data_IF_093200943680
#
_entry.id   IF_093200943680
#
_cell.length_a   1.000
_cell.length_b   1.000
_cell.length_c   1.000
_cell.angle_alpha   90.00
_cell.angle_beta   90.00
_cell.angle_gamma   90.00
#
_symmetry.space_group_name_H-M   'P 1'
#
loop_
_entity.id
_entity.type
_entity.pdbx_description
1 polymer ?
#
# COMPACT_ATOMS: atom_id res chain seq x y z
N UNK A 1 23.68 -24.75 24.01
CA UNK A 1 23.89 -23.13 23.41
C UNK A 1 22.29 -23.02 23.32
N UNK A 2 21.54 -23.92 22.70
CA UNK A 2 19.92 -23.48 22.46
C UNK A 2 18.96 -23.09 23.53
N UNK A 3 19.41 -23.85 25.00
CA UNK A 3 19.06 -23.45 26.08
C UNK A 3 18.96 -22.52 26.80
N UNK A 4 19.92 -21.46 26.21
CA UNK A 4 20.73 -20.31 26.98
C UNK A 4 19.99 -18.93 26.15
N UNK A 5 19.70 -19.23 24.93
CA UNK A 5 18.76 -18.38 23.55
C UNK A 5 17.41 -18.28 24.67
N UNK A 6 16.82 -19.69 24.31
CA UNK A 6 15.42 -19.74 25.12
C UNK A 6 15.24 -18.71 26.00
N UNK A 7 16.23 -19.02 27.52
CA UNK A 7 16.19 -18.32 28.38
C UNK A 7 16.63 -17.05 28.33
N UNK A 8 17.36 -16.35 27.64
CA UNK A 8 17.45 -14.80 27.34
C UNK A 8 16.20 -14.59 26.78
N UNK A 9 15.27 -14.88 25.79
CA UNK A 9 14.09 -14.47 25.16
C UNK A 9 13.28 -14.74 26.27
N UNK A 10 12.97 -15.28 26.76
CA UNK A 10 12.24 -15.68 28.41
C UNK A 10 12.06 -14.24 29.04
N UNK A 11 13.48 -13.89 29.23
CA UNK A 11 13.86 -12.81 30.25
C UNK A 11 13.48 -11.54 29.62
N UNK A 12 14.07 -11.34 28.31
CA UNK A 12 13.80 -10.27 27.17
C UNK A 12 12.35 -9.97 27.05
N UNK A 13 11.59 -10.84 27.25
CA UNK A 13 9.71 -10.60 27.17
C UNK A 13 9.07 -10.50 28.93
N UNK A 14 10.09 -10.41 29.70
CA UNK A 14 9.68 -9.87 31.27
C UNK A 14 9.80 -9.07 31.11
N UNK A 15 11.10 -8.19 30.59
CA UNK A 15 11.11 -7.01 30.33
C UNK A 15 10.56 -6.32 29.48
N UNK A 16 9.98 -6.46 28.46
CA UNK A 16 9.74 -5.64 26.97
C UNK A 16 7.94 -6.39 26.52
N UNK A 17 7.40 -6.82 27.88
CA UNK A 17 6.25 -7.72 27.56
C UNK A 17 5.20 -7.27 26.54
N UNK A 18 5.32 -5.88 25.75
CA UNK A 18 4.38 -5.54 24.96
C UNK A 18 4.93 -5.08 23.43
N UNK A 19 6.45 -5.93 23.45
CA UNK A 19 7.29 -5.80 22.41
C UNK A 19 6.80 -7.12 21.16
N UNK A 20 5.97 -6.74 20.30
CA UNK A 20 5.67 -8.11 19.57
C UNK A 20 6.47 -8.45 18.63
N UNK A 21 7.58 -8.18 18.27
CA UNK A 21 8.69 -8.01 17.47
C UNK A 21 9.63 -9.34 18.05
N UNK A 22 9.24 -8.83 19.63
CA UNK A 22 10.47 -9.66 20.26
C UNK A 22 9.58 -11.46 20.40
N UNK A 23 8.77 -11.16 20.83
CA UNK A 23 7.44 -12.22 21.24
C UNK A 23 7.69 -12.99 19.71
N UNK A 24 6.88 -12.53 18.03
CA UNK A 24 7.30 -13.24 17.14
C UNK A 24 8.59 -13.49 16.85
N UNK A 25 9.58 -13.25 17.10
CA UNK A 25 11.56 -14.02 17.42
C UNK A 25 11.31 -15.23 18.51
N UNK A 26 10.54 -14.68 19.09
CA UNK A 26 10.89 -15.97 20.60
C UNK A 26 10.07 -17.17 19.84
N UNK A 27 8.43 -16.63 19.64
CA UNK A 27 8.09 -17.82 19.25
C UNK A 27 8.24 -18.78 17.74
N UNK A 28 9.16 -18.20 16.51
CA UNK A 28 9.92 -18.66 15.86
C UNK A 28 10.76 -19.59 16.18
N UNK A 29 11.74 -18.75 17.29
CA UNK A 29 12.95 -19.68 17.39
C UNK A 29 12.12 -20.99 18.23
N UNK A 30 11.45 -21.11 19.33
CA UNK A 30 10.91 -22.13 19.84
C UNK A 30 10.50 -23.17 18.80
N UNK A 31 9.85 -22.72 18.13
CA UNK A 31 9.14 -23.46 17.10
C UNK A 31 10.41 -24.24 15.55
N UNK A 32 11.22 -23.06 15.23
CA UNK A 32 12.21 -23.44 14.13
C UNK A 32 13.14 -24.42 14.66
N UNK A 33 13.54 -24.31 15.95
CA UNK A 33 14.86 -24.43 16.19
C UNK A 33 14.77 -25.44 17.27
N UNK A 34 13.56 -25.55 18.16
CA UNK A 34 13.75 -26.24 19.72
C UNK A 34 12.51 -27.56 19.07
N UNK A 35 11.69 -26.96 17.87
CA UNK A 35 10.24 -27.77 17.28
C UNK A 35 9.28 -27.59 19.17
N UNK A 36 8.99 -27.46 19.41
CA UNK A 36 8.10 -26.81 20.55
C UNK A 36 6.99 -26.03 20.42
N UNK A 37 6.10 -27.00 19.89
CA UNK A 37 5.17 -26.09 19.28
C UNK A 37 3.91 -25.61 20.20
N UNK A 38 3.91 -26.25 21.33
CA UNK A 38 3.01 -25.89 22.72
C UNK A 38 3.98 -24.20 23.41
N UNK A 39 5.50 -24.29 22.97
CA UNK A 39 5.70 -23.17 23.90
C UNK A 39 5.80 -21.81 22.76
N UNK A 40 5.79 -22.03 21.41
CA UNK A 40 5.56 -21.00 20.51
C UNK A 40 4.01 -20.69 20.71
N UNK A 41 3.02 -21.22 20.29
CA UNK A 41 1.45 -21.19 20.84
C UNK A 41 1.82 -20.24 22.01
N UNK A 42 2.24 -20.87 23.49
CA UNK A 42 1.56 -19.85 24.33
C UNK A 42 2.92 -18.44 24.50
N UNK A 43 3.73 -18.22 23.65
CA UNK A 43 4.48 -16.92 23.23
C UNK A 43 3.54 -16.19 22.87
N UNK A 44 3.07 -16.76 21.65
CA UNK A 44 2.11 -15.84 20.43
C UNK A 44 0.55 -15.57 21.65
N UNK A 45 -0.18 -16.55 21.95
CA UNK A 45 -1.34 -16.56 22.64
C UNK A 45 -1.14 -15.14 23.89
N UNK A 46 -0.12 -15.46 24.68
CA UNK A 46 0.36 -13.87 25.38
C UNK A 46 0.42 -12.94 24.95
N UNK A 47 1.41 -12.86 23.88
CA UNK A 47 1.11 -11.44 23.59
C UNK A 47 0.01 -11.05 22.67
N UNK A 48 -0.84 -11.54 22.05
CA UNK A 48 -2.24 -11.39 21.34
C UNK A 48 -3.10 -10.46 22.55
N UNK A 49 -2.88 -11.57 23.97
CA UNK A 49 -3.71 -11.33 25.09
C UNK A 49 -3.32 -9.88 25.28
N UNK A 50 -2.01 -9.52 24.96
CA UNK A 50 -1.54 -8.41 26.01
C UNK A 50 -1.70 -6.99 24.67
N UNK A 51 -1.96 -7.66 23.18
CA UNK A 51 -1.97 -6.57 22.15
C UNK A 51 -2.86 -7.33 21.43
N UNK A 52 -4.01 -7.37 21.70
CA UNK A 52 -5.13 -8.28 20.76
C UNK A 52 -5.51 -7.21 19.05
N UNK A 53 -4.56 -5.79 19.13
CA UNK A 53 -4.72 -5.37 18.04
C UNK A 53 -4.01 -5.16 16.65
N UNK A 54 -2.76 -5.86 17.40
CA UNK A 54 -1.62 -5.63 16.44
C UNK A 54 -1.71 -7.10 15.29
N UNK A 55 -1.80 -6.14 14.32
CA UNK A 55 -2.46 -7.40 12.93
C UNK A 55 -0.51 -8.49 12.87
N UNK A 56 0.29 -8.12 13.32
CA UNK A 56 1.89 -8.68 12.91
C UNK A 56 1.65 -10.06 14.17
N UNK A 57 1.13 -9.97 14.77
CA UNK A 57 0.94 -10.80 15.74
C UNK A 57 0.37 -11.87 15.57
N UNK A 58 -1.47 -11.72 14.51
CA UNK A 58 -1.88 -12.86 14.72
C UNK A 58 -1.28 -13.26 13.24
N UNK A 59 -1.10 -12.33 12.09
CA UNK A 59 -0.19 -12.60 11.01
C UNK A 59 1.02 -14.00 11.13
N UNK A 60 1.56 -13.57 12.13
CA UNK A 60 2.45 -14.85 12.53
C UNK A 60 2.29 -15.83 12.84
N UNK A 61 0.88 -16.13 13.83
CA UNK A 61 -0.10 -17.24 14.75
C UNK A 61 0.03 -17.85 13.65
N UNK A 62 -0.90 -17.50 12.25
CA UNK A 62 -0.99 -18.53 11.18
C UNK A 62 -0.24 -18.92 10.45
N UNK A 63 1.21 -18.18 10.67
CA UNK A 63 2.07 -18.70 10.14
C UNK A 63 2.59 -19.98 10.85
N UNK A 64 2.98 -19.87 12.17
CA UNK A 64 3.25 -20.60 12.64
C UNK A 64 2.54 -22.33 12.51
N UNK A 65 0.77 -21.95 12.56
CA UNK A 65 0.05 -22.88 12.39
C UNK A 65 0.24 -23.59 11.43
N UNK A 66 0.34 -22.75 10.10
CA UNK A 66 0.60 -23.56 8.47
C UNK A 66 1.75 -24.30 8.54
N UNK A 67 2.75 -24.16 9.18
CA UNK A 67 4.17 -24.55 9.29
C UNK A 67 4.34 -25.40 9.78
N UNK A 68 3.16 -25.56 11.18
CA UNK A 68 3.24 -27.27 11.62
C UNK A 68 2.52 -27.76 10.88
N UNK A 69 1.34 -27.91 10.47
CA UNK A 69 0.54 -28.45 10.08
C UNK A 69 0.86 -29.12 8.68
N UNK A 70 1.84 -28.30 8.04
CA UNK A 70 2.37 -28.79 6.83
C UNK A 70 3.93 -29.67 7.42
N UNK A 71 4.25 -29.51 8.14
CA UNK A 71 5.46 -30.42 8.97
C UNK A 71 4.44 -31.84 9.54
N UNK A 72 3.26 -31.83 10.21
CA UNK A 72 2.50 -33.04 10.49
C UNK A 72 2.34 -33.54 9.39
N UNK A 73 1.90 -32.92 8.30
CA UNK A 73 1.63 -33.81 6.67
C UNK A 73 2.58 -34.64 6.21
N UNK A 74 3.73 -33.69 6.48
CA UNK A 74 4.93 -34.59 5.63
C UNK A 74 5.41 -35.58 6.83
N UNK A 75 5.10 -35.39 8.12
CA UNK A 75 5.65 -36.47 8.87
C UNK A 75 4.87 -37.45 8.85
N UNK A 76 3.39 -37.47 8.97
CA UNK A 76 2.58 -38.31 8.40
C UNK A 76 2.35 -39.16 6.69
N UNK A 77 3.14 -38.51 6.18
CA UNK A 77 3.22 -39.65 5.00
C UNK A 77 4.73 -40.22 4.65
N UNK A 78 5.54 -39.88 5.70
CA UNK A 78 6.83 -40.80 5.99
C UNK A 78 6.98 -42.04 6.43
N UNK A 79 5.82 -41.84 8.01
CA UNK A 79 5.55 -43.03 8.64
C UNK A 79 4.34 -44.07 7.99
N UNK A 80 3.50 -43.63 6.91
CA UNK A 80 2.70 -44.34 6.21
C UNK A 80 3.63 -45.26 5.33
N UNK A 81 4.88 -45.18 5.06
CA UNK A 81 5.95 -45.61 4.00
C UNK A 81 5.62 -45.41 2.08
N UNK A 82 4.57 -44.11 2.55
CA UNK A 82 4.61 -43.45 1.06
C UNK A 82 5.86 -42.47 1.20
N UNK A 83 6.69 -42.76 1.71
CA UNK A 83 8.22 -41.84 1.51
C UNK A 83 9.08 -41.83 0.49
N UNK A 84 9.91 -40.69 0.90
CA UNK A 84 11.37 -40.41 0.04
C UNK A 84 11.24 -40.60 -1.59
N UNK A 85 10.34 -39.26 -2.31
CA UNK A 85 11.36 -38.49 -3.52
C UNK A 85 10.56 -37.13 -3.41
N UNK A 86 11.52 -36.59 -3.04
CA UNK A 86 11.34 -35.13 -2.92
C UNK A 86 10.86 -34.74 -4.72
N UNK A 87 9.94 -33.53 -5.46
CA UNK A 87 9.12 -32.20 -4.76
C UNK A 87 7.85 -33.48 -4.75
N UNK A 88 7.08 -33.16 -3.27
CA UNK A 88 5.63 -32.89 -3.18
C UNK A 88 5.03 -32.06 -5.24
N UNK A 89 4.98 -33.03 -5.95
CA UNK A 89 4.56 -33.19 -7.38
C UNK A 89 3.18 -32.83 -6.69
N UNK A 90 2.18 -31.82 -7.12
CA UNK A 90 0.75 -31.22 -6.85
C UNK A 90 -0.24 -32.64 -7.00
N UNK A 91 0.19 -33.43 -7.76
CA UNK A 91 -0.45 -34.85 -6.86
C UNK A 91 -0.69 -35.69 -5.46
N UNK A 92 0.51 -35.20 -5.12
CA UNK A 92 0.62 -36.17 -3.87
C UNK A 92 -0.05 -35.03 -3.04
N UNK A 93 -0.02 -34.01 -2.70
CA UNK A 93 -0.26 -32.76 -1.98
C UNK A 93 -2.43 -33.11 -2.45
N UNK A 94 -2.10 -33.21 -3.80
CA UNK A 94 -3.91 -33.44 -3.70
C UNK A 94 -4.89 -34.61 -3.23
N UNK A 95 -3.77 -35.74 -3.10
CA UNK A 95 -4.11 -37.06 -2.35
C UNK A 95 -4.26 -36.51 -0.74
N UNK A 96 -3.15 -36.46 -0.06
CA UNK A 96 -3.40 -35.76 1.54
C UNK A 96 -4.45 -34.63 1.35
N UNK A 97 -4.72 -33.18 0.68
CA UNK A 97 -5.75 -32.66 0.74
C UNK A 97 -7.01 -33.11 0.50
N UNK A 98 -7.29 -33.95 -0.27
CA UNK A 98 -8.29 -34.52 -1.00
C UNK A 98 -9.00 -35.81 0.31
N UNK A 99 -7.46 -36.58 1.37
CA UNK A 99 -7.99 -37.38 2.36
C UNK A 99 -8.26 -36.22 3.51
N UNK A 100 -8.00 -35.30 3.85
CA UNK A 100 -7.87 -34.14 4.64
C UNK A 100 -9.55 -33.39 4.18
N UNK A 101 -9.77 -33.48 3.04
CA UNK A 101 -11.24 -32.99 2.58
C UNK A 101 -12.38 -34.02 2.71
N UNK A 102 -12.08 -35.37 2.33
CA UNK A 102 -12.99 -36.39 2.46
C UNK A 102 -13.30 -36.34 4.19
N UNK A 103 -12.19 -36.15 4.79
CA UNK A 103 -12.72 -36.24 6.41
C UNK A 103 -13.49 -35.39 6.26
N UNK A 104 -14.18 -34.37 6.16
CA UNK A 104 -14.88 -32.68 5.97
C UNK A 104 -16.36 -33.46 5.52
N UNK A 105 -16.34 -34.45 4.70
CA UNK A 105 -17.59 -34.69 3.87
C UNK A 105 -18.27 -35.79 4.76
N UNK A 106 -17.49 -37.27 4.80
CA UNK A 106 -17.69 -37.90 5.97
C UNK A 106 -18.53 -37.47 7.22
N UNK A 107 -18.21 -36.40 8.11
CA UNK A 107 -18.17 -36.50 9.52
C UNK A 107 -19.49 -35.80 9.52
N UNK A 108 -20.30 -35.43 8.64
CA UNK A 108 -21.42 -35.01 8.87
C UNK A 108 -22.64 -35.82 10.39
N UNK A 109 -21.83 -36.89 10.49
CA UNK A 109 -22.17 -37.88 11.51
C UNK A 109 -20.70 -38.55 11.72
N UNK A 110 -20.38 -37.96 13.61
CA UNK A 110 -20.05 -38.67 14.10
C UNK A 110 -19.15 -38.16 14.99
N UNK A 111 -19.55 -37.91 16.51
CA UNK A 111 -18.95 -37.08 17.34
C UNK A 111 -18.28 -37.56 18.07
N UNK A 112 -16.93 -37.78 17.56
CA UNK A 112 -15.74 -37.40 19.13
C UNK A 112 -14.49 -36.63 17.65
N UNK A 113 -13.71 -35.91 18.14
CA UNK A 113 -13.00 -35.21 17.51
C UNK A 113 -11.70 -35.23 18.24
N UNK A 114 -10.69 -35.98 17.24
CA UNK A 114 -9.41 -36.08 17.75
C UNK A 114 -8.72 -34.93 17.81
N UNK A 115 -7.77 -33.91 18.92
CA UNK A 115 -7.03 -33.23 18.13
C UNK A 115 -6.66 -32.50 17.19
N UNK A 116 -5.68 -33.79 16.64
CA UNK A 116 -5.06 -33.82 15.71
C UNK A 116 -5.69 -33.64 14.19
N UNK A 117 -7.02 -34.18 14.22
CA UNK A 117 -7.94 -33.97 13.28
C UNK A 117 -8.01 -32.56 13.12
N UNK A 118 -8.31 -31.97 13.55
CA UNK A 118 -8.74 -30.14 14.12
C UNK A 118 -7.47 -29.73 13.28
N UNK A 119 -6.09 -29.82 13.49
CA UNK A 119 -4.89 -28.84 13.39
C UNK A 119 -4.68 -29.30 11.93
N UNK A 120 -5.08 -30.82 11.61
CA UNK A 120 -4.73 -31.11 9.88
C UNK A 120 -5.80 -30.66 9.25
N UNK A 121 -7.30 -30.44 9.74
CA UNK A 121 -7.96 -29.59 9.27
C UNK A 121 -8.52 -28.08 9.13
N UNK A 122 -7.05 -27.24 9.30
CA UNK A 122 -7.06 -26.13 9.45
C UNK A 122 -8.16 -25.54 10.32
N UNK A 123 -8.39 -26.12 11.11
CA UNK A 123 -9.74 -25.32 12.05
C UNK A 123 -9.05 -24.10 12.83
N UNK A 124 -7.86 -24.70 13.94
CA UNK A 124 -7.51 -23.69 14.31
C UNK A 124 -6.89 -22.14 13.48
N UNK A 125 -6.40 -22.90 12.49
CA UNK A 125 -6.37 -21.60 11.72
C UNK A 125 -7.48 -20.26 11.18
N UNK A 126 -8.33 -21.06 11.03
CA UNK A 126 -9.60 -20.60 11.07
C UNK A 126 -10.08 -19.91 12.09
N UNK A 127 -10.22 -20.19 13.04
CA UNK A 127 -10.24 -19.95 14.44
C UNK A 127 -9.26 -18.68 14.77
N UNK A 128 -8.23 -18.94 14.48
CA UNK A 128 -7.35 -17.68 14.43
C UNK A 128 -7.12 -16.48 13.55
N UNK A 129 -7.78 -16.70 12.29
CA UNK A 129 -8.38 -15.86 11.88
C UNK A 129 -9.36 -14.95 11.94
N UNK A 130 -10.60 -15.55 12.22
CA UNK A 130 -11.54 -14.98 12.80
C UNK A 130 -11.76 -14.21 13.72
N UNK A 131 -10.86 -14.57 14.88
CA UNK A 131 -10.34 -14.22 15.82
C UNK A 131 -9.92 -12.40 15.43
N UNK A 132 -8.62 -12.68 14.83
CA UNK A 132 -7.80 -11.30 14.38
C UNK A 132 -8.83 -10.60 13.76
N UNK A 133 -10.03 -11.01 12.99
CA UNK A 133 -10.74 -10.33 12.09
C UNK A 133 -11.97 -9.43 13.04
N UNK A 134 -11.88 -9.90 14.19
CA UNK A 134 -12.91 -9.43 14.63
C UNK A 134 -12.00 -8.35 16.00
N UNK A 135 -10.83 -8.42 16.16
CA UNK A 135 -9.97 -7.62 16.78
C UNK A 135 -9.31 -6.76 16.46
N UNK A 136 -9.33 -6.65 14.98
CA UNK A 136 -8.32 -5.81 14.74
C UNK A 136 -9.56 -5.03 13.20
N UNK A 137 -10.20 -3.97 13.89
CA UNK A 137 -11.51 -3.66 12.97
C UNK A 137 -10.94 -2.40 12.33
N UNK A 138 -9.77 -1.79 12.21
CA UNK A 138 -9.24 -0.58 11.06
C UNK A 138 -8.83 -1.40 10.21
N UNK A 139 -7.99 -2.24 9.83
CA UNK A 139 -7.83 -2.96 9.28
C UNK A 139 -7.96 -4.39 8.48
N UNK A 140 -9.55 -4.61 8.69
CA UNK A 140 -9.51 -6.04 8.26
C UNK A 140 -9.47 -6.28 7.18
N UNK A 141 -9.77 -5.54 6.03
CA UNK A 141 -9.46 -6.12 4.74
C UNK A 141 -8.44 -6.20 4.05
N UNK A 142 -7.24 -5.05 4.89
CA UNK A 142 -5.90 -5.18 4.58
C UNK A 142 -5.18 -6.67 5.17
N UNK A 143 -6.18 -6.77 6.07
CA UNK A 143 -5.79 -8.55 7.39
C UNK A 143 -6.00 -9.72 6.30
N UNK A 144 -7.41 -9.81 5.77
CA UNK A 144 -7.88 -10.70 5.22
C UNK A 144 -7.28 -10.92 3.45
N UNK A 145 -7.00 -9.89 2.76
CA UNK A 145 -5.99 -10.48 1.61
C UNK A 145 -4.51 -11.07 2.38
N UNK A 146 -4.23 -10.01 3.17
CA UNK A 146 -2.76 -11.14 3.87
C UNK A 146 -2.94 -12.90 4.37
N UNK A 147 -3.92 -12.93 4.89
CA UNK A 147 -4.31 -14.03 4.96
C UNK A 147 -4.77 -14.76 4.02
N UNK A 148 -5.23 -14.12 3.29
CA UNK A 148 -5.31 -14.98 1.44
C UNK A 148 -4.25 -15.08 0.57
N UNK A 149 -3.09 -14.26 0.90
CA UNK A 149 -2.09 -14.23 0.00
C UNK A 149 -1.06 -15.50 0.83
N UNK A 150 -1.24 -15.62 2.51
CA UNK A 150 -1.00 -16.33 2.94
C UNK A 150 -0.92 -17.81 2.47
N UNK A 151 -2.59 -18.03 2.75
CA UNK A 151 -3.05 -19.47 2.30
C UNK A 151 -2.61 -19.78 0.77
N UNK A 152 -2.53 -18.93 -0.39
CA UNK A 152 -2.26 -19.14 -1.54
C UNK A 152 -0.72 -20.05 -1.36
N UNK A 153 0.25 -19.32 -0.48
CA UNK A 153 1.52 -19.68 -0.55
C UNK A 153 1.61 -20.93 0.09
N UNK A 154 0.79 -21.51 0.74
CA UNK A 154 0.51 -22.86 1.41
C UNK A 154 -0.39 -23.91 0.53
N UNK A 155 -0.40 -23.73 -0.85
CA UNK A 155 -1.03 -23.96 -1.93
C UNK A 155 -1.91 -24.93 -1.47
N UNK A 156 -1.64 -26.18 -1.78
CA UNK A 156 -2.70 -27.26 -1.54
C UNK A 156 -3.86 -27.56 -0.37
N UNK A 157 -2.53 -27.72 0.43
CA UNK A 157 -3.14 -27.96 1.89
C UNK A 157 -4.25 -27.05 2.17
N UNK A 158 -4.24 -25.34 1.96
CA UNK A 158 -4.85 -24.13 2.45
C UNK A 158 -5.79 -24.03 1.51
N UNK A 159 -6.32 -24.81 0.10
CA UNK A 159 -7.25 -24.48 -1.08
C UNK A 159 -8.28 -24.39 -0.56
N UNK A 160 -9.14 -24.96 0.36
CA UNK A 160 -10.46 -24.39 0.75
C UNK A 160 -10.82 -23.00 1.80
N UNK A 161 -9.80 -22.92 2.28
CA UNK A 161 -9.22 -21.67 3.09
C UNK A 161 -9.30 -20.71 1.72
N UNK A 162 -8.43 -20.65 0.87
CA UNK A 162 -7.94 -19.65 0.00
C UNK A 162 -9.34 -19.40 -0.68
N UNK A 163 -10.28 -20.26 -1.00
CA UNK A 163 -11.72 -20.04 -1.71
C UNK A 163 -12.74 -18.95 -0.96
N UNK A 164 -12.32 -20.18 0.69
CA UNK A 164 -13.76 -18.91 1.64
C UNK A 164 -12.78 -17.30 1.85
N UNK A 165 -11.46 -17.02 1.90
CA UNK A 165 -10.76 -16.17 2.24
C UNK A 165 -11.06 -14.87 1.00
N UNK A 166 -11.37 -15.38 -0.09
CA UNK A 166 -11.45 -14.83 -1.43
C UNK A 166 -13.07 -14.34 -1.58
N UNK A 167 -13.58 -15.81 -1.71
CA UNK A 167 -15.41 -15.51 -1.49
C UNK A 167 -15.54 -13.96 0.11
N UNK A 168 -14.98 -14.19 0.71
CA UNK A 168 -15.07 -13.34 2.24
C UNK A 168 -14.66 -11.79 1.27
N UNK A 169 -13.29 -11.49 0.66
CA UNK A 169 -13.28 -10.15 0.29
C UNK A 169 -14.67 -9.34 -0.58
N UNK A 170 -15.54 -10.60 -0.94
CA UNK A 170 -16.38 -9.83 -2.12
C UNK A 170 -17.76 -9.81 -0.90
N UNK A 171 -17.90 -10.07 0.28
CA UNK A 171 -18.32 -9.51 0.40
C UNK A 171 -18.96 -7.87 1.20
N UNK A 172 -20.53 -7.61 1.83
CA UNK A 172 -20.47 -6.30 1.99
C UNK A 172 -19.77 -5.43 2.99
N UNK A 173 -19.31 -6.41 3.79
CA UNK A 173 -18.84 -6.14 5.42
C UNK A 173 -17.16 -5.93 4.70
N UNK A 174 -16.84 -6.61 4.30
CA UNK A 174 -15.06 -6.15 3.55
C UNK A 174 -14.75 -6.35 2.61
N UNK A 175 -15.68 -5.55 1.26
CA UNK A 175 -15.64 -4.96 -0.34
C UNK A 175 -14.83 -4.00 0.24
N UNK A 176 -13.43 -3.60 -0.25
CA UNK A 176 -12.55 -2.94 -0.23
C UNK A 176 -11.44 -2.66 -1.44
N UNK A 177 -10.94 -1.83 -1.37
CA UNK A 177 -9.57 -1.87 -2.59
C UNK A 177 -8.93 -2.95 -2.41
N UNK A 178 -8.57 -3.72 -1.19
CA UNK A 178 -8.02 -4.95 -1.40
C UNK A 178 -8.62 -6.13 -1.77
N UNK A 179 -9.87 -6.02 -2.19
CA UNK A 179 -11.18 -6.66 -3.00
C UNK A 179 -10.49 -7.09 -4.11
N UNK A 180 -10.05 -5.96 -4.90
CA UNK A 180 -9.80 -6.05 -6.13
C UNK A 180 -8.46 -5.94 -6.14
N UNK A 181 -7.85 -5.87 -5.33
CA UNK A 181 -6.30 -6.30 -5.72
C UNK A 181 -6.05 -7.50 -5.68
N UNK A 182 -6.78 -8.34 -4.57
CA UNK A 182 -6.93 -9.86 -4.72
C UNK A 182 -7.34 -10.66 -5.91
N UNK A 183 -8.25 -9.87 -6.47
CA UNK A 183 -8.66 -10.18 -8.03
C UNK A 183 -7.67 -10.03 -9.38
N UNK A 184 -6.75 -9.20 -8.97
CA UNK A 184 -5.82 -8.94 -10.40
C UNK A 184 -4.77 -9.51 -10.33
N UNK A 185 -4.69 -9.92 -8.76
CA UNK A 185 -3.41 -11.21 -8.76
C UNK A 185 -4.02 -12.60 -9.03
N UNK A 186 -4.98 -12.89 -9.01
CA UNK A 186 -5.73 -14.28 -10.18
C UNK A 186 -5.61 -14.19 -11.56
N UNK A 187 -5.89 -13.00 -12.20
CA UNK A 187 -5.68 -12.86 -13.02
C UNK A 187 -4.48 -13.08 -13.89
N UNK A 188 -4.49 -14.32 -15.29
CA UNK A 188 -3.27 -14.61 -16.14
C UNK A 188 -3.14 -13.40 -16.60
N UNK A 189 -1.52 -12.83 -16.73
CA UNK A 189 -1.21 -11.43 -17.13
C UNK A 189 -1.27 -11.12 -18.89
N UNK A 190 -2.64 -11.24 -18.92
CA UNK A 190 -3.30 -10.10 -20.45
C UNK A 190 -3.27 -8.69 -19.56
N UNK A 191 -2.45 -7.77 -20.18
CA UNK A 191 -2.21 -6.59 -19.70
C UNK A 191 -3.28 -6.09 -19.99
N UNK A 192 -4.61 -6.07 -21.32
CA UNK A 192 -5.72 -5.48 -21.78
C UNK A 192 -6.38 -5.65 -20.47
N UNK A 193 -6.85 -6.67 -20.36
CA UNK A 193 -7.61 -7.21 -19.42
C UNK A 193 -7.62 -6.43 -17.75
N UNK A 194 -6.36 -6.34 -17.20
CA UNK A 194 -5.87 -5.83 -16.08
C UNK A 194 -6.24 -3.95 -16.22
N UNK A 195 -6.07 -3.79 -16.83
CA UNK A 195 -6.73 -2.22 -16.98
C UNK A 195 -8.17 -2.32 -17.17
N UNK A 196 -9.28 -2.69 -18.05
CA UNK A 196 -10.07 -2.72 -17.62
C UNK A 196 -10.99 -3.00 -16.58
N UNK A 197 -10.15 -3.95 -15.52
CA UNK A 197 -10.28 -4.20 -14.04
C UNK A 197 -10.35 -3.71 -13.04
N UNK A 198 -8.84 -2.59 -13.55
CA UNK A 198 -8.84 -1.27 -12.54
C UNK A 198 -9.56 -0.30 -12.52
N UNK A 199 -10.16 -0.08 -14.28
CA UNK A 199 -11.05 0.97 -14.82
C UNK A 199 -12.04 0.64 -13.86
N UNK A 200 -12.82 -0.50 -13.84
CA UNK A 200 -14.47 -1.05 -12.93
C UNK A 200 -13.87 -0.56 -11.33
N UNK A 201 -12.85 -1.04 -11.03
CA UNK A 201 -12.34 -0.98 -9.23
C UNK A 201 -12.32 0.50 -8.91
N UNK A 202 -11.98 1.75 -9.74
CA UNK A 202 -12.05 3.03 -9.66
C UNK A 202 -13.10 3.58 -9.61
N UNK A 203 -14.08 3.21 -10.70
CA UNK A 203 -15.38 3.24 -10.64
C UNK A 203 -16.55 2.75 -9.42
N UNK A 204 -16.02 1.91 -9.19
CA UNK A 204 -16.85 1.18 -7.78
C UNK A 204 -16.61 2.08 -6.73
N UNK A 205 -14.96 1.65 -6.38
CA UNK A 205 -14.86 2.98 -5.51
C UNK A 205 -13.59 3.77 -5.72
N UNK A 206 -13.87 4.81 -5.82
CA UNK A 206 -13.18 6.10 -6.29
C UNK A 206 -12.15 6.65 -4.91
N UNK A 207 -11.43 6.43 -4.18
CA UNK A 207 -10.59 6.38 -3.46
C UNK A 207 -9.50 6.52 -3.91
N UNK A 208 -8.22 7.84 -2.71
CA UNK A 208 -7.21 7.56 -3.21
C UNK A 208 -6.44 6.75 -3.28
N UNK A 209 -6.61 5.69 -2.73
CA UNK A 209 -5.67 4.66 -2.32
C UNK A 209 -5.83 3.57 -3.89
N UNK A 210 -7.34 3.49 -3.96
CA UNK A 210 -7.10 2.55 -5.23
C UNK A 210 -6.40 3.28 -6.66
N UNK A 211 -6.74 4.67 -6.77
CA UNK A 211 -5.98 5.56 -7.63
C UNK A 211 -4.39 5.43 -7.79
N UNK A 212 -4.18 5.27 -6.38
CA UNK A 212 -2.35 4.91 -6.32
C UNK A 212 -2.14 3.89 -6.56
N UNK A 213 -2.92 2.78 -6.11
CA UNK A 213 -2.39 1.24 -6.54
C UNK A 213 -2.79 1.81 -8.10
N UNK A 214 -2.65 2.13 -8.89
CA UNK A 214 -3.21 1.89 -9.99
C UNK A 214 -2.03 2.64 -10.98
N UNK A 215 -1.74 3.98 -10.18
CA UNK A 215 -0.54 4.64 -10.79
C UNK A 215 0.69 3.58 -10.53
N UNK A 216 0.50 2.92 -9.44
CA UNK A 216 1.77 2.11 -9.18
C UNK A 216 2.02 1.06 -10.47
N UNK A 217 0.74 0.27 -10.47
CA UNK A 217 0.83 -0.70 -11.84
C UNK A 217 1.40 0.22 -12.72
N UNK A 218 0.70 1.18 -13.48
CA UNK A 218 0.90 1.87 -14.84
C UNK A 218 2.51 2.34 -15.05
N UNK A 219 2.99 2.82 -13.76
CA UNK A 219 4.36 3.71 -13.66
C UNK A 219 5.17 2.00 -14.22
N UNK A 220 5.02 0.90 -13.60
CA UNK A 220 5.68 0.09 -13.76
C UNK A 220 5.82 -0.65 -15.56
N UNK A 221 4.37 -0.43 -15.82
CA UNK A 221 4.19 -1.12 -17.58
C UNK A 221 5.06 0.02 -18.16
N UNK A 222 4.49 0.96 -17.92
CA UNK A 222 4.86 2.44 -18.67
C UNK A 222 6.35 2.38 -18.82
N UNK A 223 7.29 2.11 -17.42
CA UNK A 223 8.43 2.40 -17.25
C UNK A 223 9.39 1.18 -17.78
N UNK A 224 8.68 -0.21 -17.77
CA UNK A 224 9.79 -1.14 -18.08
C UNK A 224 9.11 -1.98 -19.52
N UNK A 225 8.02 -1.41 -19.83
CA UNK A 225 6.85 -2.31 -21.00
C UNK A 225 7.18 -1.07 -22.14
N UNK A 226 7.55 -0.34 -21.89
CA UNK A 226 6.88 1.42 -22.95
C UNK A 226 5.68 0.64 -23.55
N UNK A 227 4.75 0.20 -22.58
CA UNK A 227 3.28 0.18 -22.81
C UNK A 227 2.85 2.08 -23.11
N UNK A 228 2.12 1.92 -24.11
CA UNK A 228 1.70 3.24 -24.85
C UNK A 228 0.52 3.65 -24.25
N UNK A 229 -0.47 2.44 -23.58
CA UNK A 229 -1.70 2.53 -23.08
C UNK A 229 -1.94 2.59 -21.62
N UNK A 230 -0.27 2.02 -21.26
CA UNK A 230 0.04 1.95 -19.99
C UNK A 230 -0.10 3.98 -19.39
N UNK A 231 0.61 4.59 -20.17
CA UNK A 231 0.77 5.77 -20.00
C UNK A 231 -0.28 6.58 -20.23
N UNK A 232 -1.01 6.26 -20.81
CA UNK A 232 -2.33 6.89 -20.94
C UNK A 232 -2.91 7.03 -19.85
N UNK A 233 -3.36 5.59 -19.64
CA UNK A 233 -3.96 5.25 -18.16
C UNK A 233 -3.10 6.27 -17.13
N UNK A 234 -1.78 6.25 -17.14
CA UNK A 234 -1.46 6.88 -15.92
C UNK A 234 -1.02 8.13 -15.78
N UNK A 235 -2.08 8.65 -16.88
CA UNK A 235 -1.82 10.34 -17.16
C UNK A 235 -3.09 10.55 -16.63
N UNK A 236 -4.40 9.89 -17.02
CA UNK A 236 -5.61 9.44 -16.65
C UNK A 236 -5.69 9.93 -14.77
N UNK A 237 -4.85 8.67 -14.60
CA UNK A 237 -4.98 8.22 -12.99
C UNK A 237 -4.44 9.93 -12.21
N UNK A 238 -3.10 10.18 -13.07
CA UNK A 238 -2.80 11.38 -12.53
C UNK A 238 -3.37 13.06 -12.00
N UNK A 239 -4.60 13.18 -13.44
CA UNK A 239 -5.72 13.83 -13.61
C UNK A 239 -6.76 13.60 -12.44
N UNK A 240 -7.35 12.56 -12.65
CA UNK A 240 -7.83 12.26 -11.39
C UNK A 240 -7.60 12.84 -9.95
N UNK A 241 -6.09 12.37 -9.48
CA UNK A 241 -5.66 12.84 -8.37
C UNK A 241 -5.68 14.37 -8.15
N UNK A 242 -5.59 14.81 -8.79
CA UNK A 242 -4.40 16.62 -8.79
C UNK A 242 -6.17 16.91 -8.87
N UNK A 243 -6.86 16.72 -9.68
CA UNK A 243 -8.14 17.41 -10.00
C UNK A 243 -9.60 17.41 -8.68
N UNK A 244 -8.92 16.03 -8.02
CA UNK A 244 -9.88 15.57 -6.68
C UNK A 244 -9.06 16.40 -5.37
N UNK A 245 -7.81 16.93 -5.75
CA UNK A 245 -7.29 17.49 -4.64
C UNK A 245 -6.52 16.57 -3.35
N UNK A 246 -6.27 15.31 -4.16
CA UNK A 246 -5.73 14.38 -3.74
C UNK A 246 -3.49 14.35 -4.47
N UNK A 247 -3.72 15.61 -5.01
CA UNK A 247 -2.38 15.55 -5.98
C UNK A 247 -1.20 16.06 -5.12
N UNK A 248 0.01 15.74 -5.33
CA UNK A 248 1.30 15.43 -4.31
C UNK A 248 2.22 16.89 -5.42
N UNK A 249 2.66 17.59 -5.25
CA UNK A 249 4.30 18.02 -5.92
C UNK A 249 4.48 17.25 -7.07
N UNK A 250 4.89 15.91 -6.40
CA UNK A 250 5.69 14.77 -7.41
C UNK A 250 4.52 14.50 -8.39
N UNK A 251 3.72 14.89 -8.03
CA UNK A 251 2.19 13.97 -8.95
C UNK A 251 2.12 15.22 -10.30
N UNK A 252 2.34 16.60 -9.70
CA UNK A 252 2.01 17.56 -10.77
C UNK A 252 3.04 17.33 -11.74
N UNK A 253 4.39 17.23 -11.08
CA UNK A 253 5.52 17.49 -12.10
C UNK A 253 5.50 16.29 -13.11
N UNK A 254 5.40 14.78 -12.51
CA UNK A 254 4.77 14.28 -13.48
C UNK A 254 3.86 14.07 -15.16
N UNK A 255 3.01 15.10 -14.16
CA UNK A 255 1.78 15.51 -15.13
C UNK A 255 1.99 15.99 -16.04
N UNK A 256 3.30 17.17 -15.74
CA UNK A 256 3.80 18.18 -16.51
C UNK A 256 4.59 17.80 -17.57
N UNK A 257 5.45 16.50 -17.10
CA UNK A 257 6.29 15.74 -18.05
C UNK A 257 5.75 15.03 -18.87
N UNK A 258 4.91 14.64 -18.78
CA UNK A 258 3.78 13.63 -20.06
C UNK A 258 3.02 14.56 -20.59
N UNK A 259 2.06 15.39 -20.20
CA UNK A 259 1.36 16.27 -21.10
C UNK A 259 1.95 17.16 -22.21
N UNK A 260 1.95 17.39 -23.52
CA UNK A 260 2.52 17.99 -24.58
C UNK A 260 1.51 19.64 -24.86
N UNK A 261 0.04 19.39 -24.39
CA UNK A 261 -1.40 20.44 -25.05
C UNK A 261 -0.28 21.23 -23.66
N UNK A 262 -0.56 22.77 -23.59
CA UNK A 262 -0.32 23.49 -22.92
C UNK A 262 -1.78 24.27 -22.28
N UNK A 263 -2.72 24.06 -22.84
CA UNK A 263 -3.80 24.16 -22.41
C UNK A 263 -4.77 22.92 -21.92
N UNK A 264 -4.19 21.70 -21.67
CA UNK A 264 -4.56 20.62 -20.40
C UNK A 264 -4.05 21.14 -19.57
N UNK A 265 -2.58 21.05 -19.42
CA UNK A 265 -1.64 22.03 -18.46
C UNK A 265 -1.90 22.91 -17.52
N UNK A 266 -2.54 23.77 -18.13
CA UNK A 266 -3.25 25.03 -17.55
C UNK A 266 -4.59 24.34 -17.10
N UNK A 267 -5.07 23.95 -17.56
CA UNK A 267 -6.69 23.62 -16.99
C UNK A 267 -5.99 22.58 -15.95
N UNK A 268 -5.68 21.81 -15.49
CA UNK A 268 -5.00 21.03 -14.32
C UNK A 268 -4.56 21.56 -13.23
N UNK A 269 -3.62 22.48 -13.81
CA UNK A 269 -2.95 23.07 -12.56
C UNK A 269 -3.97 23.74 -11.95
N UNK A 270 -4.85 24.54 -13.01
CA UNK A 270 -5.89 26.12 -12.25
C UNK A 270 -7.19 24.86 -11.08
N UNK A 271 -7.22 23.41 -11.49
CA UNK A 271 -7.99 22.47 -10.68
C UNK A 271 -7.46 21.92 -9.60
N UNK A 272 -6.01 22.08 -9.85
CA UNK A 272 -4.91 21.79 -8.05
C UNK A 272 -4.98 23.30 -7.34
N UNK A 273 -4.83 24.15 -8.15
CA UNK A 273 -4.90 25.32 -7.09
C UNK A 273 -5.71 25.20 -6.65
N UNK A 274 -7.25 24.98 -7.02
CA UNK A 274 -8.69 25.23 -6.81
C UNK A 274 -8.81 24.32 -5.28
N UNK A 275 -8.55 23.20 -5.21
CA UNK A 275 -8.58 22.43 -4.43
C UNK A 275 -7.40 22.62 -3.35
N UNK A 276 -6.29 22.99 -3.47
CA UNK A 276 -5.33 23.03 -2.39
C UNK A 276 -4.53 24.44 -2.98
N UNK A 277 -5.72 25.78 -2.48
CA UNK A 277 -5.10 26.69 -2.67
C UNK A 277 -3.61 27.61 -2.10
N UNK A 278 -3.62 26.89 -0.30
CA UNK A 278 -2.60 27.16 0.13
C UNK A 278 -0.95 26.56 -0.45
N UNK A 279 -0.87 25.83 -1.59
CA UNK A 279 0.47 25.23 -1.52
C UNK A 279 0.95 25.84 -2.97
N UNK A 280 1.78 26.66 -2.49
CA UNK A 280 2.84 27.66 -3.64
C UNK A 280 3.30 26.80 -4.71
N UNK A 281 3.46 25.78 -4.61
CA UNK A 281 4.19 24.77 -5.89
C UNK A 281 3.28 24.83 -6.95
N UNK A 282 1.73 24.63 -6.25
CA UNK A 282 1.10 24.36 -7.52
C UNK A 282 0.55 25.84 -7.95
N UNK A 283 0.86 27.17 -7.54
CA UNK A 283 0.64 28.30 -8.46
C UNK A 283 2.34 28.53 -8.64
N UNK A 284 3.32 28.00 -8.23
CA UNK A 284 4.31 28.29 -9.39
C UNK A 284 4.59 27.54 -11.06
N UNK A 285 4.04 26.66 -10.61
CA UNK A 285 3.57 25.72 -12.00
C UNK A 285 3.13 26.21 -12.93
N UNK A 286 1.75 26.90 -12.05
CA UNK A 286 0.29 27.48 -13.09
C UNK A 286 1.16 28.81 -14.12
N UNK A 287 1.88 29.17 -13.06
CA UNK A 287 2.62 30.51 -13.68
C UNK A 287 3.34 30.43 -14.52
N UNK A 288 4.30 29.34 -14.27
CA UNK A 288 5.67 28.87 -15.60
C UNK A 288 4.95 28.40 -16.69
N UNK A 289 3.38 27.56 -16.79
CA UNK A 289 2.80 27.31 -17.89
C UNK A 289 2.39 28.37 -18.61
N UNK A 290 1.10 29.26 -17.88
CA UNK A 290 0.89 30.95 -18.44
C UNK A 290 2.03 31.49 -19.02
N UNK A 291 3.25 31.66 -18.68
CA UNK A 291 3.94 32.49 -18.86
C UNK A 291 4.88 31.79 -20.38
N UNK A 292 4.77 30.58 -20.61
CA UNK A 292 5.26 29.81 -21.59
C UNK A 292 4.54 29.50 -22.28
N UNK A 293 3.24 29.59 -22.46
CA UNK A 293 2.29 29.59 -23.41
C UNK A 293 1.98 31.21 -24.00
N UNK A 294 2.06 32.05 -23.50
CA UNK A 294 1.80 33.32 -23.60
C UNK A 294 2.53 34.54 -22.99
N UNK A 295 3.80 34.61 -22.99
CA UNK A 295 4.35 35.43 -22.14
C UNK A 295 4.29 36.86 -22.17
N UNK A 296 3.63 37.63 -23.58
CA UNK A 296 3.21 38.96 -23.50
C UNK A 296 1.92 40.00 -23.29
N UNK A 297 1.42 38.70 -22.34
CA UNK A 297 -0.06 38.82 -21.49
C UNK A 297 0.50 38.99 -20.13
N UNK A 298 0.96 40.35 -20.37
CA UNK A 298 1.30 41.06 -18.61
C UNK A 298 0.50 41.05 -17.23
N UNK A 299 -0.93 41.38 -18.46
CA UNK A 299 -1.92 41.86 -17.31
C UNK A 299 -2.57 40.54 -16.54
N UNK A 300 -2.69 39.30 -17.05
CA UNK A 300 -3.27 37.87 -17.05
C UNK A 300 -2.42 37.53 -16.27
N UNK A 301 -0.99 37.84 -16.19
CA UNK A 301 0.51 37.14 -15.46
C UNK A 301 0.26 37.90 -14.09
N UNK A 302 0.33 38.84 -14.03
CA UNK A 302 -0.02 39.84 -12.96
C UNK A 302 -1.64 39.38 -12.11
N UNK A 303 -2.33 39.44 -12.64
CA UNK A 303 -3.36 38.59 -12.21
C UNK A 303 -3.25 37.36 -10.91
N UNK A 304 -2.85 36.85 -12.01
CA UNK A 304 -2.42 35.43 -11.59
C UNK A 304 -1.49 35.54 -10.20
N UNK A 305 -0.66 36.08 -10.49
CA UNK A 305 0.53 36.24 -9.19
C UNK A 305 -0.25 36.78 -7.96
N UNK A 306 -0.94 38.13 -8.28
CA UNK A 306 -1.26 38.56 -7.08
C UNK A 306 -2.51 37.67 -6.67
N UNK A 307 -3.43 36.81 -7.28
CA UNK A 307 -3.98 35.89 -6.80
C UNK A 307 -3.44 34.85 -6.06
N UNK A 308 -2.29 34.59 -6.70
CA UNK A 308 -1.21 33.64 -5.73
C UNK A 308 -0.87 33.76 -3.92
N UNK A 309 -0.32 35.39 -4.01
CA UNK A 309 0.70 35.82 -3.38
C UNK A 309 -0.67 35.58 -1.97
N UNK A 310 -1.63 36.11 -2.29
CA UNK A 310 -2.89 36.41 -1.55
C UNK A 310 -3.12 34.44 -0.62
N UNK A 311 -3.54 33.61 -1.88
CA UNK A 311 -3.88 32.43 -1.54
C UNK A 311 -2.51 31.39 -0.82
N UNK A 312 -2.09 31.35 -1.33
CA UNK A 312 -0.45 30.79 -1.04
C UNK A 312 0.05 31.10 0.40
N UNK A 313 0.03 30.11 1.35
CA UNK A 313 0.64 29.77 2.57
C UNK A 313 1.58 28.08 2.57
N UNK A 314 2.70 28.29 2.44
CA UNK A 314 3.52 27.23 3.08
C UNK A 314 5.27 27.80 3.25
N UNK A 315 5.85 26.60 3.31
CA UNK A 315 7.33 26.74 3.77
C UNK A 315 8.42 26.45 2.96
N UNK A 316 8.98 28.38 2.58
CA UNK A 316 9.62 28.74 2.35
C UNK A 316 10.30 28.66 1.18
N UNK A 317 10.07 27.05 0.33
CA UNK A 317 10.89 26.49 -0.70
C UNK A 317 9.77 27.02 -2.10
N UNK A 318 8.39 26.53 -2.20
CA UNK A 318 7.37 27.11 -2.91
C UNK A 318 7.44 28.57 -3.43
N UNK A 319 7.08 29.03 -2.04
CA UNK A 319 7.22 30.85 -2.39
C UNK A 319 8.22 31.12 -3.23
N UNK A 320 9.23 31.25 -2.06
CA UNK A 320 10.99 31.74 -3.41
C UNK A 320 10.76 31.56 -4.33
N UNK A 321 10.48 29.83 -5.49
CA UNK A 321 10.56 29.39 -6.42
C UNK A 321 9.31 30.38 -7.13
N UNK A 322 8.15 30.91 -6.51
CA UNK A 322 7.09 31.37 -7.61
C UNK A 322 7.90 32.81 -7.47
N UNK A 323 8.45 33.00 -6.63
CA UNK A 323 8.64 34.71 -6.62
C UNK A 323 9.57 34.78 -8.05
N UNK A 324 10.75 34.31 -8.14
CA UNK A 324 11.62 33.82 -9.11
C UNK A 324 11.40 33.78 -10.50
N UNK A 325 10.39 33.03 -10.41
CA UNK A 325 9.44 32.85 -11.87
C UNK A 325 9.23 34.39 -12.39
N UNK A 326 8.45 34.85 -11.43
CA UNK A 326 8.25 35.68 -11.98
C UNK A 326 8.89 37.28 -11.69
N UNK A 327 9.79 37.45 -11.03
CA UNK A 327 10.87 38.57 -11.63
C UNK A 327 11.62 37.94 -12.99
N UNK A 328 12.11 36.77 -12.87
CA UNK A 328 12.57 36.20 -14.28
C UNK A 328 12.03 36.68 -15.57
N UNK A 329 10.51 36.37 -15.68
CA UNK A 329 10.00 37.03 -16.50
C UNK A 329 9.35 38.07 -16.59
N UNK A 330 9.41 39.13 -15.42
CA UNK A 330 9.10 40.35 -15.60
C UNK A 330 10.74 41.42 -15.97
N UNK A 331 11.76 40.78 -15.76
CA UNK A 331 12.99 40.93 -16.34
C UNK A 331 12.68 41.05 -18.02
N UNK A 332 12.25 40.39 -18.55
CA UNK A 332 11.87 40.21 -20.06
C UNK A 332 10.81 40.94 -20.53
N UNK A 333 9.70 41.24 -20.05
CA UNK A 333 8.46 41.57 -20.73
C UNK A 333 7.60 42.71 -19.72
N UNK A 334 7.98 43.04 -18.43
CA UNK A 334 7.86 44.12 -17.55
C UNK A 334 8.80 44.35 -16.67
N UNK A 335 9.51 45.60 -17.17
CA UNK A 335 10.65 45.70 -16.50
C UNK A 335 10.37 46.91 -14.91
N UNK A 336 9.09 47.50 -15.11
CA UNK A 336 8.43 48.04 -14.58
C UNK A 336 7.89 47.29 -13.42
N UNK A 337 7.65 46.27 -13.47
CA UNK A 337 7.03 45.48 -12.15
C UNK A 337 8.34 44.68 -11.38
N UNK A 338 9.40 44.86 -11.68
CA UNK A 338 10.38 43.89 -11.04
C UNK A 338 10.71 44.54 -9.53
N UNK A 339 10.77 45.75 -9.86
CA UNK A 339 11.08 46.25 -8.40
C UNK A 339 9.93 46.28 -7.08
N UNK A 340 8.56 46.38 -7.88
CA UNK A 340 7.42 46.01 -7.13
C UNK A 340 7.31 44.43 -6.71
N UNK A 341 7.55 43.88 -7.28
CA UNK A 341 8.02 42.36 -7.14
C UNK A 341 8.87 41.95 -5.89
N UNK A 342 9.89 42.03 -6.22
CA UNK A 342 10.95 42.56 -5.33
C UNK A 342 10.52 42.74 -3.57
N UNK A 343 10.01 44.12 -3.91
CA UNK A 343 9.37 44.80 -2.96
C UNK A 343 8.55 43.61 -1.69
N UNK A 344 7.48 43.67 -2.61
CA UNK A 344 6.69 42.56 -2.19
C UNK A 344 7.00 41.04 -1.57
N UNK A 345 7.91 40.80 -2.51
CA UNK A 345 8.77 39.24 -1.65
C UNK A 345 9.49 39.76 -0.20
N UNK A 346 10.40 40.70 -0.93
CA UNK A 346 11.08 41.30 0.60
C UNK A 346 9.97 41.62 1.89
N UNK A 347 9.29 42.37 1.90
CA UNK A 347 8.26 43.07 2.59
C UNK A 347 6.86 42.02 3.67
N UNK A 348 6.63 40.90 2.00
CA UNK A 348 5.46 40.43 2.43
C UNK A 348 5.33 39.16 2.97
N UNK A 349 6.77 38.45 2.81
CA UNK A 349 7.46 37.28 3.39
C UNK A 349 7.73 36.51 3.96
N UNK A 350 7.65 35.31 4.87
CA UNK A 350 9.15 34.97 6.01
C UNK A 350 9.91 35.46 5.59
N UNK A 351 10.99 35.85 6.80
CA UNK A 351 12.07 36.40 6.82
C UNK A 351 13.62 35.20 5.95
N UNK A 352 13.15 33.97 5.76
CA UNK A 352 13.71 33.05 5.34
C UNK A 352 13.69 33.53 3.47
N UNK A 353 12.35 33.26 3.04
CA UNK A 353 12.16 33.78 1.63
C UNK A 353 12.73 35.48 1.45
N UNK A 354 12.60 36.52 2.33
CA UNK A 354 12.98 37.60 2.09
C UNK A 354 14.51 37.53 1.93
N UNK A 355 15.50 36.51 2.81
CA UNK A 355 16.35 36.79 2.76
C UNK A 355 17.23 36.49 1.62
N UNK A 356 16.12 35.22 1.04
CA UNK A 356 17.10 34.17 -0.26
C UNK A 356 16.45 35.15 -1.67
N UNK A 357 15.78 36.02 -1.63
CA UNK A 357 14.77 37.11 -2.44
C UNK A 357 16.38 38.14 -2.50
N UNK A 358 16.43 38.36 -1.31
CA UNK A 358 17.77 39.93 -1.41
C UNK A 358 18.89 38.80 -2.16
N UNK A 359 19.28 37.77 -1.76
CA UNK A 359 20.22 37.77 -2.02
C UNK A 359 19.91 37.29 -4.08
N UNK A 360 19.12 37.01 -4.49
CA UNK A 360 18.92 37.18 -5.93
C UNK A 360 19.15 38.22 -6.43
N UNK A 361 18.51 39.20 -5.94
CA UNK A 361 18.42 40.82 -6.30
C UNK A 361 20.14 41.32 -6.62
N UNK A 362 20.91 40.88 -5.28
CA UNK A 362 21.87 40.91 -5.81
C UNK A 362 22.95 40.18 -6.57
N UNK A 363 22.61 39.27 -7.26
CA UNK A 363 23.30 38.75 -8.80
C UNK A 363 22.80 38.83 -9.68
#
# INVERSE_FOLDING_TARGET
MYIRCSKAYFRAMQLFPRNSALRIQAARFEYSVEHRIECARCIMQEGIRLNPTECSLWTNFVHLELDHVKWLITRKSILTGKGYHLPCTEEKELEVAAEAQKTLEMKVNIKEKSGQDAVLGLRVVETIINEALERCVSGRSAMLLNFWRIMKRYGLVARHLVKKLYDMLWTPKYKSEESWIAKSELMNYDQYSLYELFDKACADIPTERMHRHYLTLCQRHYSYDRDAEAKEKFREQLFWLISRGYGTDMDVRKFNVLVESSEEKEKVLGEAVKNNPGNAFFWMMLLQCKIKSNPTDVEAIRKLFNKATREAYDGSYGLASMYKVVIDWAHQYSEDDVDDFFRQATFRTTPKVACKMRCVRLK
#
